data_IF_630304712682
#
_entry.id   IF_630304712682
#
_cell.length_a   1.000
_cell.length_b   1.000
_cell.length_c   1.000
_cell.angle_alpha   90.00
_cell.angle_beta   90.00
_cell.angle_gamma   90.00
#
_symmetry.space_group_name_H-M   'P 1'
#
loop_
_entity.id
_entity.type
_entity.pdbx_description
1 polymer ?
#
# COMPACT_ATOMS: atom_id res chain seq x y z
N UNK A 1 -3.46 -4.07 21.60
CA UNK A 1 -3.30 -4.48 20.36
C UNK A 1 -2.66 -4.24 19.14
N UNK A 2 -1.57 -4.52 18.39
CA UNK A 2 -0.95 -3.52 17.63
C UNK A 2 -1.71 -3.57 16.40
N UNK A 3 -1.62 -2.42 15.37
CA UNK A 3 -2.86 -2.14 14.03
C UNK A 3 -1.65 -2.92 12.74
N UNK A 4 -2.52 -3.12 12.12
CA UNK A 4 -2.51 -3.06 10.45
C UNK A 4 -2.67 -2.05 9.64
N UNK A 5 -1.74 -1.44 9.31
CA UNK A 5 -2.10 -0.72 7.97
C UNK A 5 -2.11 -1.36 6.73
N UNK A 6 -2.52 -1.38 5.52
CA UNK A 6 -2.28 -1.83 4.44
C UNK A 6 -2.96 -0.36 3.26
N UNK A 7 -1.30 0.24 3.06
CA UNK A 7 -1.62 1.19 2.45
C UNK A 7 -1.34 1.34 0.59
N UNK A 8 -2.52 1.11 -0.23
CA UNK A 8 -2.04 0.90 -1.80
C UNK A 8 -2.71 2.18 -2.43
N UNK A 9 -2.40 1.99 -3.68
CA UNK A 9 -3.20 3.05 -4.48
C UNK A 9 -2.15 2.65 -6.43
N UNK A 10 -2.15 3.90 -6.94
CA UNK A 10 -1.75 4.06 -7.81
C UNK A 10 -0.29 4.61 -7.83
N UNK A 11 0.80 3.79 -9.28
CA UNK A 11 2.38 4.45 -8.88
C UNK A 11 2.21 5.95 -8.64
N UNK A 12 2.99 6.78 -7.89
CA UNK A 12 3.51 8.11 -7.75
C UNK A 12 2.30 8.80 -7.30
N UNK A 13 1.38 8.31 -5.94
CA UNK A 13 0.42 8.64 -5.14
C UNK A 13 1.20 8.71 -4.46
N UNK A 14 2.16 8.48 -3.61
CA UNK A 14 2.92 9.15 -2.71
C UNK A 14 2.87 7.94 -1.34
N UNK A 15 2.34 6.25 -1.94
CA UNK A 15 2.16 5.47 -0.60
C UNK A 15 3.39 5.27 0.14
N UNK A 16 5.17 4.72 -0.12
CA UNK A 16 5.90 4.86 0.46
C UNK A 16 6.32 6.05 1.34
N UNK A 17 6.13 7.39 0.80
CA UNK A 17 6.29 8.23 1.59
C UNK A 17 5.06 8.79 2.84
N UNK A 18 3.98 8.46 2.43
CA UNK A 18 2.44 8.64 3.50
C UNK A 18 3.07 6.78 4.95
N UNK A 19 3.31 5.62 4.00
CA UNK A 19 3.59 4.65 5.01
C UNK A 19 4.80 4.73 5.88
N UNK A 20 6.04 5.55 5.25
CA UNK A 20 7.32 5.91 6.16
C UNK A 20 7.00 6.56 7.24
N UNK A 21 6.46 7.81 6.87
CA UNK A 21 5.63 8.94 7.89
C UNK A 21 4.88 8.08 9.05
N UNK A 22 3.93 7.27 8.48
CA UNK A 22 3.08 6.69 8.86
C UNK A 22 3.55 5.41 10.46
N UNK A 23 4.66 4.98 9.91
CA UNK A 23 5.66 4.27 11.09
C UNK A 23 6.18 4.36 11.88
N UNK A 24 6.80 5.67 10.71
CA UNK A 24 7.58 6.69 11.89
C UNK A 24 7.23 6.96 13.38
N UNK A 25 5.24 7.06 12.85
CA UNK A 25 4.79 7.84 14.19
C UNK A 25 4.24 7.05 15.10
N UNK A 26 4.47 5.56 15.57
CA UNK A 26 4.38 4.60 16.29
C UNK A 26 5.94 4.51 16.95
N UNK A 27 5.69 4.11 18.17
CA UNK A 27 7.02 4.15 19.17
C UNK A 27 7.65 2.50 18.48
N UNK A 28 6.94 1.78 18.37
CA UNK A 28 7.50 0.06 17.88
C UNK A 28 6.26 -0.36 16.41
N UNK A 29 7.41 0.30 15.41
CA UNK A 29 6.78 -0.20 14.00
C UNK A 29 7.20 -0.94 13.53
N UNK A 30 6.65 -1.60 12.12
CA UNK A 30 7.52 -1.87 11.48
C UNK A 30 7.27 -1.64 10.04
N UNK A 31 7.59 -0.41 9.22
CA UNK A 31 7.46 -0.69 7.18
C UNK A 31 7.87 -2.08 6.40
N UNK A 32 6.83 -2.74 5.75
CA UNK A 32 7.42 -3.90 4.77
C UNK A 32 6.43 -3.15 3.39
N UNK A 33 7.78 -3.07 2.41
CA UNK A 33 7.14 -2.63 1.38
C UNK A 33 7.38 -3.75 0.45
N UNK A 34 6.23 -4.01 -0.19
CA UNK A 34 5.83 -5.35 -0.55
C UNK A 34 6.96 -5.50 -2.20
N UNK A 35 7.28 -4.19 -3.05
CA UNK A 35 7.77 -3.89 -3.96
C UNK A 35 9.43 -5.02 -3.58
N UNK A 36 9.90 -4.57 -2.27
CA UNK A 36 11.24 -5.13 -2.44
C UNK A 36 11.25 -6.72 -2.08
N UNK A 37 10.23 -7.06 -1.44
CA UNK A 37 9.53 -8.88 -1.08
C UNK A 37 10.19 -9.45 -2.65
N UNK A 38 9.09 -8.85 -3.52
CA UNK A 38 8.25 -8.98 -4.56
C UNK A 38 9.65 -9.56 -5.59
N UNK A 39 10.97 -8.24 -5.50
CA UNK A 39 12.28 -8.26 -6.08
C UNK A 39 13.11 -8.75 -5.73
N UNK A 40 12.96 -9.72 -4.42
CA UNK A 40 14.08 -10.57 -4.16
C UNK A 40 14.13 -12.08 -5.01
N UNK A 41 12.80 -12.12 -5.59
CA UNK A 41 13.35 -13.27 -6.48
C UNK A 41 14.62 -12.56 -7.61
N UNK A 42 15.48 -13.48 -7.64
CA UNK A 42 16.67 -13.06 -9.24
C UNK A 42 16.67 -13.84 -9.59
N UNK A 43 16.54 -15.56 -9.57
CA UNK A 43 16.66 -16.57 -10.55
C UNK A 43 14.60 -16.56 -10.72
N UNK A 44 14.13 -16.69 -12.24
CA UNK A 44 13.32 -16.74 -12.81
C UNK A 44 12.50 -15.75 -12.43
N UNK A 45 13.00 -14.45 -12.54
CA UNK A 45 11.88 -13.60 -12.09
C UNK A 45 10.92 -13.21 -13.02
N UNK A 46 9.45 -12.79 -12.47
CA UNK A 46 8.43 -12.81 -14.16
C UNK A 46 7.45 -11.35 -13.28
N UNK A 47 7.43 -10.53 -13.95
CA UNK A 47 6.45 -9.54 -13.69
C UNK A 47 5.12 -9.40 -13.20
N UNK A 48 5.19 -8.66 -12.26
CA UNK A 48 3.41 -9.13 -11.43
C UNK A 48 2.70 -9.52 -12.26
N UNK A 49 2.31 -8.55 -13.34
CA UNK A 49 1.57 -8.58 -14.54
C UNK A 49 1.20 -9.46 -15.36
N UNK A 50 2.04 -10.47 -15.35
CA UNK A 50 2.59 -11.46 -16.54
C UNK A 50 2.34 -13.12 -15.98
N UNK A 51 1.85 -13.79 -17.10
CA UNK A 51 1.73 -15.21 -16.55
C UNK A 51 2.81 -15.57 -16.18
N UNK A 52 2.60 -16.67 -15.34
CA UNK A 52 3.76 -17.43 -14.54
C UNK A 52 4.57 -16.46 -13.62
N UNK A 53 4.37 -15.78 -13.03
CA UNK A 53 4.23 -14.79 -12.08
C UNK A 53 4.98 -15.26 -11.13
N UNK A 54 5.29 -14.98 -9.32
CA UNK A 54 5.46 -15.82 -8.37
C UNK A 54 4.21 -14.73 -7.24
N UNK A 55 3.22 -14.00 -7.74
CA UNK A 55 2.38 -13.72 -6.95
C UNK A 55 2.00 -14.56 -5.25
N UNK A 56 1.38 -15.80 -5.68
CA UNK A 56 1.17 -17.03 -4.70
C UNK A 56 2.39 -17.04 -3.74
N UNK A 57 3.75 -17.13 -3.85
CA UNK A 57 4.49 -16.80 -3.27
C UNK A 57 5.07 -15.87 -2.46
N UNK A 58 4.88 -15.01 -3.22
CA UNK A 58 5.10 -13.37 -2.42
C UNK A 58 4.05 -13.19 -1.24
N UNK A 59 2.77 -13.43 -1.58
CA UNK A 59 1.36 -13.16 -0.70
C UNK A 59 1.81 -13.97 0.36
N UNK A 60 2.47 -15.15 0.51
CA UNK A 60 2.64 -16.16 1.64
C UNK A 60 3.79 -15.69 2.69
N UNK A 61 4.95 -15.00 1.63
CA UNK A 61 5.72 -14.28 2.39
C UNK A 61 5.25 -13.02 3.29
N UNK A 62 4.65 -11.78 3.12
CA UNK A 62 4.02 -11.12 2.61
C UNK A 62 3.17 -11.38 4.04
N UNK A 63 2.55 -12.51 4.68
CA UNK A 63 1.58 -12.76 5.57
C UNK A 63 2.36 -13.12 6.42
N UNK A 64 3.17 -14.09 6.57
CA UNK A 64 4.33 -14.41 7.30
C UNK A 64 5.26 -13.68 8.29
N UNK A 65 5.71 -12.37 7.47
CA UNK A 65 6.63 -11.28 7.68
C UNK A 65 5.59 -10.58 8.61
N UNK A 66 4.34 -10.26 8.12
CA UNK A 66 3.46 -9.50 8.83
C UNK A 66 2.77 -9.75 10.05
N UNK A 67 2.81 -11.49 10.23
CA UNK A 67 2.10 -11.81 11.12
C UNK A 67 3.21 -11.69 12.58
N UNK A 68 4.51 -11.82 11.81
CA UNK A 68 5.63 -12.20 13.08
C UNK A 68 5.90 -11.06 13.49
N UNK A 69 5.66 -9.64 12.84
CA UNK A 69 5.69 -8.41 13.42
C UNK A 69 4.71 -7.89 14.35
N UNK A 70 3.55 -8.37 13.94
CA UNK A 70 2.26 -8.33 14.70
C UNK A 70 2.26 -8.89 16.38
N UNK A 71 3.10 -10.07 16.24
CA UNK A 71 2.82 -11.36 17.19
C UNK A 71 3.78 -10.79 18.25
N UNK A 72 5.03 -9.82 17.81
CA UNK A 72 5.68 -9.60 18.75
C UNK A 72 5.76 -7.90 19.20
N UNK A 73 4.63 -7.46 19.10
CA UNK A 73 3.29 -6.00 19.22
C UNK A 73 4.02 -5.17 18.20
N UNK A 74 4.33 -4.92 17.28
CA UNK A 74 4.79 -4.05 16.42
C UNK A 74 3.38 -3.39 15.69
N UNK A 75 3.66 -2.35 15.76
CA UNK A 75 2.34 -1.60 14.90
C UNK A 75 2.80 -1.70 13.16
N UNK A 76 1.85 -2.76 12.06
CA UNK A 76 2.91 -2.75 10.83
C UNK A 76 2.23 -1.90 9.95
N UNK A 77 3.02 -1.21 9.14
CA UNK A 77 2.66 -0.63 7.87
C UNK A 77 3.04 -1.50 6.64
N UNK A 78 2.51 -1.76 5.64
CA UNK A 78 2.36 -2.64 4.55
C UNK A 78 2.08 -1.60 3.38
N UNK A 79 2.46 -1.66 2.66
CA UNK A 79 2.48 -0.95 1.46
C UNK A 79 2.83 -1.81 -0.13
N UNK A 80 1.85 -1.98 -1.09
CA UNK A 80 1.84 -2.42 -2.10
C UNK A 80 0.43 -2.12 -3.05
N UNK A 81 0.44 -2.42 -4.39
CA UNK A 81 -0.67 -2.64 -5.25
C UNK A 81 -1.40 -3.77 -4.51
N UNK A 82 -2.59 -3.66 -3.57
CA UNK A 82 -3.37 -4.43 -3.46
C UNK A 82 -4.98 -4.41 -4.13
N UNK A 83 -5.26 -5.56 -4.51
CA UNK A 83 -6.72 -5.28 -5.44
C UNK A 83 -7.76 -5.74 -4.37
N UNK A 84 -9.05 -5.78 -5.07
CA UNK A 84 -9.76 -6.35 -3.78
C UNK A 84 -10.21 -7.96 -3.59
N UNK A 85 -9.53 -8.47 -4.24
CA UNK A 85 -9.07 -10.13 -4.24
C UNK A 85 -8.49 -10.43 -3.38
N UNK A 86 -7.33 -9.52 -3.70
CA UNK A 86 -6.28 -9.80 -2.63
C UNK A 86 -6.69 -9.17 -1.68
N UNK A 87 -7.48 -8.16 -1.27
CA UNK A 87 -8.22 -7.83 0.46
C UNK A 87 -8.58 -8.90 1.10
N UNK A 88 -9.38 -9.95 0.07
CA UNK A 88 -10.09 -10.72 1.00
C UNK A 88 -9.14 -11.56 1.68
N UNK A 89 -8.06 -12.24 0.71
CA UNK A 89 -7.22 -12.89 1.52
C UNK A 89 -6.49 -12.32 2.71
N UNK A 90 -6.51 -11.02 2.88
CA UNK A 90 -5.81 -10.16 4.15
C UNK A 90 -6.80 -10.24 5.33
N UNK A 91 -7.91 -9.61 4.94
CA UNK A 91 -8.96 -10.20 5.83
C UNK A 91 -9.56 -11.31 6.46
N UNK A 92 -9.16 -12.45 5.84
CA UNK A 92 -9.14 -13.64 6.49
C UNK A 92 -7.84 -14.19 7.34
N UNK A 93 -6.93 -13.47 6.61
CA UNK A 93 -5.42 -14.12 7.34
C UNK A 93 -5.03 -13.09 8.87
N UNK A 94 -5.71 -11.89 8.69
CA UNK A 94 -5.28 -10.77 9.93
C UNK A 94 -7.51 -10.48 10.88
N UNK A 95 -8.04 -11.48 10.45
CA UNK A 95 -9.09 -11.51 11.25
C UNK A 95 -9.38 -10.78 12.31
N UNK A 96 -8.17 -11.41 13.45
CA UNK A 96 -8.03 -11.17 14.56
C UNK A 96 -6.95 -9.99 14.87
N UNK A 97 -7.31 -9.09 14.80
CA UNK A 97 -6.14 -7.84 14.84
C UNK A 97 -6.73 -6.28 13.67
N UNK A 98 -6.37 -5.73 14.50
CA UNK A 98 -6.99 -4.10 14.18
C UNK A 98 -6.32 -3.90 12.77
N UNK A 99 -7.24 -4.15 11.31
CA UNK A 99 -6.97 -3.86 10.38
C UNK A 99 -7.47 -2.79 9.71
N UNK A 100 -6.23 -1.70 9.14
CA UNK A 100 -6.97 -0.31 8.42
C UNK A 100 -6.43 -0.63 7.19
N UNK A 101 -7.47 -0.72 6.09
CA UNK A 101 -6.79 -0.36 4.37
C UNK A 101 -7.52 1.04 4.06
N UNK A 102 -6.37 1.48 3.26
CA UNK A 102 -6.26 2.39 2.66
C UNK A 102 -5.99 2.52 1.44
N UNK A 103 -7.30 2.88 0.41
CA UNK A 103 -6.63 3.12 -1.27
C UNK A 103 -6.27 4.79 -1.39
N UNK A 104 -4.90 5.17 -1.48
CA UNK A 104 -4.43 6.49 -1.43
C UNK A 104 -4.57 6.93 -3.01
N UNK A 105 -5.49 8.09 -3.25
CA UNK A 105 -5.56 8.62 -4.82
C UNK A 105 -5.29 9.76 -4.89
N UNK A 106 -5.29 11.25 -6.06
CA UNK A 106 -5.08 12.15 -6.23
C UNK A 106 -5.69 12.08 -7.37
N UNK A 107 -5.49 13.85 -8.12
CA UNK A 107 -5.98 14.11 -9.36
C UNK A 107 -4.72 13.89 -10.23
N UNK A 108 -4.91 13.75 -11.44
CA UNK A 108 -3.69 13.73 -12.46
C UNK A 108 -2.89 14.72 -12.70
N UNK A 109 -2.87 16.07 -12.41
CA UNK A 109 -2.06 17.06 -12.24
C UNK A 109 -1.25 16.75 -11.29
N UNK A 110 -1.97 16.70 -9.66
CA UNK A 110 -0.93 16.16 -8.71
C UNK A 110 0.04 15.06 -9.03
N UNK A 111 -0.93 14.21 -9.62
CA UNK A 111 0.46 12.73 -9.59
C UNK A 111 0.89 12.65 -10.67
N UNK A 112 0.90 13.60 -11.74
CA UNK A 112 2.02 13.65 -12.59
C UNK A 112 3.20 14.65 -12.16
N UNK A 113 2.92 15.66 -11.43
CA UNK A 113 3.64 16.68 -10.60
C UNK A 113 4.73 15.56 -9.92
N UNK A 114 4.30 15.20 -9.18
CA UNK A 114 4.95 14.02 -7.75
C UNK A 114 5.94 13.07 -8.66
N UNK A 115 4.92 12.55 -9.73
CA UNK A 115 6.10 11.50 -10.44
C UNK A 115 7.09 11.73 -11.11
N UNK A 116 6.82 13.33 -11.46
CA UNK A 116 8.17 14.12 -12.27
C UNK A 116 9.84 14.48 -10.92
N UNK A 117 9.00 14.54 -9.94
CA UNK A 117 9.86 14.89 -8.85
C UNK A 117 10.51 12.78 -8.64
N UNK A 118 10.54 12.49 -9.04
CA UNK A 118 10.79 10.82 -8.69
C UNK A 118 12.26 10.91 -9.61
N UNK A 119 13.41 10.05 -9.35
CA UNK A 119 14.53 9.65 -9.89
C UNK A 119 14.06 9.30 -11.58
N UNK A 120 14.56 9.61 -12.41
CA UNK A 120 14.38 9.49 -13.59
C UNK A 120 14.15 8.15 -14.19
N UNK A 121 14.85 7.07 -13.29
CA UNK A 121 14.70 5.65 -13.68
C UNK A 121 13.26 4.93 -12.96
N UNK A 122 12.68 5.61 -12.32
CA UNK A 122 11.35 5.25 -11.21
C UNK A 122 10.33 5.97 -11.79
N UNK A 123 10.67 6.94 -12.86
CA UNK A 123 9.23 7.94 -14.03
C UNK A 123 8.31 7.04 -14.12
N UNK A 124 7.12 7.34 -14.59
CA UNK A 124 6.54 6.64 -15.52
C UNK A 124 5.52 7.47 -16.21
N UNK A 125 5.73 8.61 -16.34
CA UNK A 125 4.68 9.74 -17.23
C UNK A 125 3.73 9.14 -17.39
N UNK A 126 2.94 8.53 -18.56
CA UNK A 126 1.46 8.59 -18.79
C UNK A 126 0.82 7.44 -17.92
N UNK A 127 1.82 6.36 -17.62
CA UNK A 127 1.36 5.01 -17.35
C UNK A 127 1.13 5.43 -15.89
N UNK A 128 1.26 6.52 -15.13
CA UNK A 128 0.51 6.80 -13.82
C UNK A 128 -0.77 7.19 -14.13
N UNK A 129 -1.35 7.63 -14.87
CA UNK A 129 -2.52 7.99 -15.27
C UNK A 129 -3.07 7.05 -15.81
N UNK A 130 -3.10 5.95 -16.56
CA UNK A 130 -3.71 4.75 -17.31
C UNK A 130 -3.70 3.34 -15.24
N UNK A 131 -2.38 4.20 -14.34
CA UNK A 131 -2.78 3.00 -13.30
C UNK A 131 -4.15 3.51 -12.35
N UNK A 132 -3.70 5.06 -12.33
CA UNK A 132 -5.21 5.94 -11.33
C UNK A 132 -6.09 5.43 -12.54
N UNK A 133 -6.75 5.48 -13.55
CA UNK A 133 -7.99 5.18 -14.07
C UNK A 133 -7.99 3.70 -13.39
N UNK A 134 -7.18 3.30 -13.71
CA UNK A 134 -7.54 1.44 -13.42
C UNK A 134 -7.81 1.64 -12.00
N UNK A 135 -7.12 2.16 -11.35
CA UNK A 135 -7.71 2.33 -9.50
C UNK A 135 -8.69 2.89 -8.97
N UNK A 136 -9.24 3.77 -9.77
CA UNK A 136 -10.74 4.61 -9.61
C UNK A 136 -12.26 3.70 -10.15
N UNK A 137 -11.41 2.82 -11.15
CA UNK A 137 -12.57 1.84 -11.84
C UNK A 137 -12.16 0.54 -11.49
N UNK A 138 -11.51 0.09 -10.22
CA UNK A 138 -11.76 -0.92 -9.40
C UNK A 138 -12.65 -0.79 -8.17
N UNK A 139 -13.37 -1.47 -8.18
CA UNK A 139 -14.58 -2.00 -7.33
C UNK A 139 -14.23 -1.85 -5.19
N UNK A 140 -13.28 -0.57 -4.94
CA UNK A 140 -13.02 -0.41 -3.79
C UNK A 140 -14.20 -0.05 -2.78
N UNK A 141 -14.51 -0.24 -1.65
CA UNK A 141 -15.60 0.26 -0.79
C UNK A 141 -14.90 2.56 -1.10
N UNK A 142 -15.98 2.93 -1.43
CA UNK A 142 -15.58 4.52 -0.56
C UNK A 142 -15.46 4.70 0.47
N UNK A 143 -15.18 4.16 1.12
CA UNK A 143 -14.81 4.60 2.77
C UNK A 143 -13.62 3.97 2.92
N UNK A 144 -12.63 2.94 2.08
CA UNK A 144 -11.17 3.35 2.26
C UNK A 144 -10.48 3.95 1.19
N UNK A 145 -11.31 5.10 0.76
CA UNK A 145 -10.41 5.84 -0.46
C UNK A 145 -10.60 7.03 0.17
N UNK A 146 -9.06 7.69 -0.08
CA UNK A 146 -8.67 8.66 0.30
C UNK A 146 -8.00 9.53 -0.53
N UNK A 147 -8.24 10.63 -0.63
CA UNK A 147 -7.87 11.37 -2.18
C UNK A 147 -6.92 12.31 -1.34
N UNK A 148 -5.80 12.80 -1.72
CA UNK A 148 -4.63 13.53 -1.37
C UNK A 148 -4.26 14.30 -1.81
N UNK A 149 -4.61 14.59 -2.88
CA UNK A 149 -4.63 16.03 -3.70
C UNK A 149 -4.31 17.67 -2.80
N UNK A 150 -4.87 17.61 -1.98
CA UNK A 150 -4.78 18.71 -1.45
C UNK A 150 -4.50 18.86 0.16
N UNK A 151 -3.84 17.07 0.49
CA UNK A 151 -3.61 16.90 2.12
C UNK A 151 -2.26 17.15 1.65
N UNK A 152 -1.37 17.76 2.70
CA UNK A 152 -0.02 17.71 3.64
C UNK A 152 0.19 15.79 3.44
N UNK A 153 1.49 15.90 3.73
CA UNK A 153 1.91 14.42 4.28
C UNK A 153 1.26 13.91 5.48
N UNK A 154 1.40 15.23 6.77
CA UNK A 154 1.21 14.93 8.46
C UNK A 154 -0.25 15.19 8.53
N UNK A 155 -1.28 15.23 7.18
CA UNK A 155 -2.56 15.70 7.83
C UNK A 155 -3.28 14.36 7.09
N UNK A 156 -2.67 13.85 6.15
CA UNK A 156 -2.22 12.39 5.63
C UNK A 156 -2.20 11.26 6.20
N UNK A 157 -1.68 11.72 6.97
CA UNK A 157 -1.01 10.43 8.54
C UNK A 157 -1.87 10.61 9.34
N UNK A 158 -2.37 11.43 9.75
CA UNK A 158 -3.45 11.72 10.74
C UNK A 158 -4.61 10.89 10.45
N UNK A 159 -4.99 11.88 9.58
CA UNK A 159 -6.61 11.38 8.82
C UNK A 159 -6.61 9.30 9.20
N UNK A 160 -4.99 8.71 8.38
CA UNK A 160 -5.28 7.35 8.64
C UNK A 160 -5.28 6.43 9.71
N UNK A 161 -4.39 7.14 10.98
CA UNK A 161 -4.51 6.91 12.25
C UNK A 161 -6.01 7.16 13.12
N UNK A 162 -6.55 8.28 12.70
CA UNK A 162 -7.80 8.31 13.41
C UNK A 162 -9.02 7.92 13.19
N UNK A 163 -9.72 7.99 11.65
CA UNK A 163 -10.42 7.55 10.73
C UNK A 163 -10.52 6.18 11.16
N UNK A 164 -12.22 6.16 11.76
CA UNK A 164 -12.61 4.59 11.84
C UNK A 164 -13.35 4.12 10.50
N UNK A 165 -13.23 4.85 8.96
CA UNK A 165 -13.81 4.23 8.13
C UNK A 165 -12.72 3.32 7.37
N UNK A 166 -11.52 3.49 8.08
CA UNK A 166 -10.96 2.86 7.13
C UNK A 166 -10.34 0.77 7.32
N UNK A 167 -11.47 1.05 8.93
CA UNK A 167 -11.29 -0.18 9.40
C UNK A 167 -12.10 -1.34 8.47
N UNK A 168 -11.92 -2.89 8.57
CA UNK A 168 -12.31 -3.69 7.49
C UNK A 168 -12.41 -5.35 8.27
#
# INVERSE_FOLDING_TARGET
MPNLYIITGPAGVGKSTISKELAKSYNKSALIEGDYIYHQVIGGFVQAWKEGNHLKTFWKVCVNIIKTYLEDGFDVVFNYIVTPENLELIKIAFKDYNVKFVVLITDEATLLARDKERPIDCQMGQRCLTLLNSFKNKNYNSNNILDTSNLSISKTVDIIKNDIKFAI
#
